data_IF_787286058617
#
_entry.id   IF_787286058617
#
_cell.length_a   1.000
_cell.length_b   1.000
_cell.length_c   1.000
_cell.angle_alpha   90.00
_cell.angle_beta   90.00
_cell.angle_gamma   90.00
#
_symmetry.space_group_name_H-M   'P 1'
#
loop_
_entity.id
_entity.type
_entity.pdbx_description
1 polymer ?
#
# COMPACT_ATOMS: atom_id res chain seq x y z
N UNK A 1 -0.89 -22.03 -10.41
CA UNK A 1 -0.36 -22.11 -9.00
C UNK A 1 0.01 -20.40 -8.68
N UNK A 2 -0.71 -19.58 -9.11
CA UNK A 2 0.03 -18.08 -8.49
C UNK A 2 -0.77 -17.38 -7.12
N UNK A 3 -1.60 -18.27 -6.36
CA UNK A 3 -2.56 -17.48 -5.36
C UNK A 3 -1.25 -17.81 -4.37
N UNK A 4 0.07 -18.55 -4.29
CA UNK A 4 0.73 -18.84 -2.81
C UNK A 4 1.78 -17.44 -3.08
N UNK A 5 2.40 -17.13 -4.17
CA UNK A 5 3.10 -15.50 -4.41
C UNK A 5 2.46 -14.59 -3.76
N UNK A 6 1.40 -14.51 -4.46
CA UNK A 6 0.69 -13.35 -3.97
C UNK A 6 0.32 -13.07 -2.49
N UNK A 7 -0.21 -14.28 -1.46
CA UNK A 7 -0.18 -13.98 -0.08
C UNK A 7 1.15 -13.65 0.79
N UNK A 8 2.18 -14.08 0.19
CA UNK A 8 3.50 -13.52 0.74
C UNK A 8 4.07 -12.17 1.02
N UNK A 9 3.64 -11.57 -0.66
CA UNK A 9 3.38 -9.95 -1.23
C UNK A 9 2.83 -9.24 -0.62
N UNK A 10 1.52 -10.00 0.23
CA UNK A 10 0.30 -9.22 0.90
C UNK A 10 0.51 -8.98 1.77
N UNK A 11 1.18 -9.88 2.67
CA UNK A 11 1.67 -10.17 4.16
C UNK A 11 2.97 -8.88 4.47
N UNK A 12 3.66 -9.02 3.28
CA UNK A 12 5.04 -8.26 3.53
C UNK A 12 4.34 -6.33 3.29
N UNK A 13 3.46 -6.44 2.66
CA UNK A 13 2.37 -4.87 2.49
C UNK A 13 2.09 -4.77 3.77
N UNK A 14 1.15 -5.85 4.47
CA UNK A 14 0.77 -5.42 5.79
C UNK A 14 1.12 -5.21 6.49
N UNK A 15 2.30 -5.63 6.88
CA UNK A 15 3.49 -5.61 7.94
C UNK A 15 3.80 -4.75 8.01
N UNK A 16 4.39 -3.82 6.91
CA UNK A 16 5.27 -2.47 6.31
C UNK A 16 3.79 -1.34 6.71
N UNK A 17 2.70 -1.21 6.46
CA UNK A 17 1.95 -0.78 6.37
C UNK A 17 1.46 -0.65 8.44
N UNK A 18 1.34 -1.86 8.75
CA UNK A 18 1.30 -2.01 10.21
C UNK A 18 2.55 -1.69 11.11
N UNK A 19 3.61 -1.49 10.63
CA UNK A 19 4.58 -0.83 11.47
C UNK A 19 4.70 0.31 11.15
N UNK A 20 4.38 1.20 9.72
CA UNK A 20 4.34 2.61 9.80
C UNK A 20 3.42 3.47 10.41
N UNK A 21 2.32 2.68 10.28
CA UNK A 21 1.26 3.62 11.16
C UNK A 21 1.63 3.41 12.77
N UNK A 22 2.46 2.64 13.47
CA UNK A 22 2.89 2.43 14.47
C UNK A 22 3.48 3.51 14.91
N UNK A 23 4.48 3.68 13.84
CA UNK A 23 5.80 4.62 13.95
C UNK A 23 5.41 6.47 13.77
N UNK A 24 3.94 6.67 12.96
CA UNK A 24 4.16 7.80 12.79
C UNK A 24 3.07 8.23 14.21
N UNK A 25 2.79 7.32 14.52
CA UNK A 25 1.43 7.20 15.80
C UNK A 25 2.63 7.97 16.75
N UNK A 26 3.71 7.18 17.07
CA UNK A 26 4.46 7.13 18.27
C UNK A 26 5.25 8.85 18.26
N UNK A 27 5.77 8.59 16.70
CA UNK A 27 6.81 9.54 16.23
C UNK A 27 6.30 11.34 16.54
N UNK A 28 4.96 11.45 16.03
CA UNK A 28 4.49 12.65 15.89
C UNK A 28 4.45 13.43 17.63
N UNK A 29 4.02 13.00 18.31
CA UNK A 29 3.69 13.48 19.54
C UNK A 29 5.19 13.66 20.48
N UNK A 30 6.37 12.64 20.27
CA UNK A 30 7.62 12.86 20.05
C UNK A 30 8.56 13.89 19.49
N UNK A 31 7.85 14.60 18.42
CA UNK A 31 8.85 15.49 18.00
C UNK A 31 8.31 16.35 18.46
N UNK A 32 7.20 16.84 18.45
CA UNK A 32 6.35 17.65 19.66
C UNK A 32 6.94 17.98 20.58
N UNK A 33 6.92 17.43 21.64
CA UNK A 33 7.55 17.63 22.66
C UNK A 33 9.30 18.10 22.70
N UNK A 34 10.09 17.39 21.61
CA UNK A 34 11.69 17.62 21.41
C UNK A 34 11.68 18.98 20.84
N UNK A 35 10.57 19.42 19.61
CA UNK A 35 10.47 21.15 19.41
C UNK A 35 10.36 21.83 20.61
N UNK A 36 9.69 21.56 21.53
CA UNK A 36 9.01 22.18 22.68
C UNK A 36 10.86 22.59 23.68
N UNK A 37 11.21 21.59 23.69
CA UNK A 37 12.46 21.19 24.35
C UNK A 37 13.70 22.28 23.94
N UNK A 38 13.58 22.66 22.79
CA UNK A 38 14.64 23.39 21.91
C UNK A 38 14.29 24.23 21.76
N UNK A 39 13.08 24.85 22.41
CA UNK A 39 12.74 26.34 21.97
C UNK A 39 12.07 26.79 20.87
N UNK A 40 11.55 25.62 20.17
CA UNK A 40 10.84 25.97 18.58
C UNK A 40 9.41 26.40 18.90
N UNK A 41 9.04 27.32 18.05
CA UNK A 41 8.21 27.39 18.19
C UNK A 41 6.63 26.94 17.36
N UNK A 42 5.27 26.92 17.66
CA UNK A 42 4.45 26.06 16.40
C UNK A 42 4.54 26.60 14.47
N UNK A 43 5.60 27.34 14.47
CA UNK A 43 5.42 27.82 12.88
C UNK A 43 7.13 26.54 12.63
N UNK A 44 7.73 26.62 13.46
CA UNK A 44 8.57 25.43 13.16
C UNK A 44 8.00 24.27 13.05
N UNK A 45 7.69 23.76 13.70
CA UNK A 45 6.77 22.39 13.89
C UNK A 45 5.89 22.14 12.29
N UNK A 46 4.85 23.47 12.01
CA UNK A 46 4.08 23.62 10.65
C UNK A 46 4.74 23.02 9.74
N UNK A 47 6.39 23.90 9.87
CA UNK A 47 7.59 23.52 8.80
C UNK A 47 7.91 22.18 8.72
N UNK A 48 8.40 21.75 9.85
CA UNK A 48 8.81 20.44 9.66
C UNK A 48 7.60 19.25 9.44
N UNK A 49 6.60 19.45 9.89
CA UNK A 49 5.54 18.80 9.21
C UNK A 49 4.81 18.95 7.61
N UNK A 50 5.14 20.23 7.61
CA UNK A 50 4.51 20.90 5.99
C UNK A 50 6.04 19.91 4.97
N UNK A 51 7.28 20.13 5.30
CA UNK A 51 8.27 19.52 4.86
C UNK A 51 7.79 17.93 4.35
N UNK A 52 7.93 17.27 5.93
CA UNK A 52 7.29 15.71 5.80
C UNK A 52 6.27 15.34 4.45
N UNK A 53 5.20 16.04 4.39
CA UNK A 53 4.14 15.61 3.78
C UNK A 53 4.13 16.03 2.10
N UNK A 54 5.48 17.32 1.88
CA UNK A 54 5.31 17.32 0.76
C UNK A 54 6.36 16.26 -0.01
N UNK A 55 7.36 16.27 1.07
CA UNK A 55 8.30 15.00 0.42
C UNK A 55 7.28 13.36 0.21
N UNK A 56 6.14 13.51 1.48
CA UNK A 56 5.73 12.05 0.90
C UNK A 56 4.65 12.06 -0.66
N UNK A 57 4.46 13.97 -0.96
CA UNK A 57 3.53 13.97 -1.92
C UNK A 57 3.90 13.46 -3.13
N UNK A 58 5.56 13.84 -3.36
CA UNK A 58 6.83 13.32 -4.14
C UNK A 58 6.90 11.77 -3.84
N UNK A 59 7.41 11.27 -2.79
CA UNK A 59 8.02 10.05 -2.20
C UNK A 59 6.52 9.02 -2.70
N UNK A 60 5.01 8.81 -2.32
CA UNK A 60 4.68 8.28 -2.42
C UNK A 60 3.83 7.38 -4.18
N UNK A 61 3.88 8.58 -5.18
CA UNK A 61 3.93 8.09 -6.54
C UNK A 61 5.15 7.53 -6.92
N UNK A 62 6.64 8.04 -6.75
CA UNK A 62 8.03 7.36 -7.20
C UNK A 62 7.95 6.01 -6.68
N UNK A 63 7.80 5.68 -5.49
CA UNK A 63 7.90 4.39 -4.85
C UNK A 63 6.45 3.13 -5.47
N UNK A 64 5.65 3.59 -5.45
CA UNK A 64 4.28 3.20 -5.88
C UNK A 64 4.78 2.73 -8.04
N UNK A 65 5.46 3.07 -8.45
CA UNK A 65 5.95 3.58 -9.83
C UNK A 65 6.88 1.95 -9.78
N UNK A 66 7.74 2.49 -8.99
CA UNK A 66 8.64 1.16 -8.95
C UNK A 66 8.34 -0.33 -8.61
N UNK A 67 7.73 -0.01 -8.05
CA UNK A 67 6.54 -1.03 -7.39
C UNK A 67 6.04 -2.05 -8.57
N UNK A 68 5.43 -1.07 -9.34
CA UNK A 68 4.56 -1.37 -10.68
C UNK A 68 5.74 -2.38 -11.86
N UNK A 69 7.07 -1.80 -11.58
CA UNK A 69 7.95 -2.06 -12.50
C UNK A 69 8.50 -3.69 -12.16
N UNK A 70 8.57 -4.29 -10.89
CA UNK A 70 8.65 -5.58 -10.48
C UNK A 70 7.31 -6.49 -10.63
N UNK A 71 6.24 -6.29 -11.69
CA UNK A 71 5.52 -7.53 -11.77
C UNK A 71 5.21 -7.68 -13.34
N UNK A 72 5.82 -6.76 -14.53
CA UNK A 72 5.18 -6.87 -15.58
C UNK A 72 6.73 -7.62 -16.50
N UNK A 73 5.78 -9.18 -16.37
CA UNK A 73 6.21 -9.94 -17.35
C UNK A 73 5.28 -9.82 -18.36
N UNK A 74 5.91 -9.44 -19.34
CA UNK A 74 5.21 -8.89 -20.51
C UNK A 74 3.79 -10.00 -21.30
N UNK A 75 2.99 -9.25 -21.82
CA UNK A 75 2.02 -9.87 -22.34
C UNK A 75 2.42 -9.96 -23.91
N UNK A 76 3.10 -11.68 -23.84
CA UNK A 76 2.92 -11.89 -24.99
C UNK A 76 1.84 -12.67 -25.50
N UNK A 77 1.27 -11.56 -26.46
CA UNK A 77 0.31 -12.78 -27.06
C UNK A 77 -1.11 -12.55 -26.70
N UNK A 78 -2.03 -11.67 -27.26
CA UNK A 78 -3.36 -11.79 -27.59
C UNK A 78 -3.42 -13.03 -28.77
N UNK A 79 -3.22 -14.39 -27.91
CA UNK A 79 -4.27 -15.51 -28.22
C UNK A 79 -5.70 -15.12 -27.65
N UNK A 80 -6.81 -15.12 -28.22
CA UNK A 80 -8.32 -15.23 -28.28
C UNK A 80 -7.97 -16.74 -28.66
N UNK A 81 -8.42 -17.50 -27.51
CA UNK A 81 -8.70 -18.96 -27.66
C UNK A 81 -10.41 -18.82 -27.49
N UNK A 82 -11.37 -19.34 -28.42
CA UNK A 82 -13.23 -19.10 -28.09
C UNK A 82 -13.26 -20.50 -27.22
N UNK A 83 -13.87 -20.05 -26.21
CA UNK A 83 -15.61 -20.87 -26.07
C UNK A 83 -15.04 -21.96 -25.20
N UNK A 84 -15.64 -22.40 -23.98
CA UNK A 84 -16.07 -23.98 -23.95
C UNK A 84 -16.87 -23.74 -22.81
N UNK A 85 -18.41 -23.57 -22.25
CA UNK A 85 -19.47 -24.47 -21.51
C UNK A 85 -18.74 -25.32 -20.41
N UNK A 86 -18.96 -24.18 -19.39
CA UNK A 86 -19.06 -25.28 -17.75
C UNK A 86 -19.46 -24.80 -16.89
N UNK A 87 -20.92 -23.36 -16.90
CA UNK A 87 -21.46 -23.15 -16.33
C UNK A 87 -22.73 -23.88 -15.54
N UNK A 88 -22.46 -25.10 -16.10
CA UNK A 88 -23.16 -26.41 -15.22
C UNK A 88 -22.90 -26.54 -13.87
N UNK A 89 -22.34 -25.81 -13.14
CA UNK A 89 -21.83 -26.56 -12.00
C UNK A 89 -22.57 -24.84 -11.00
N UNK A 90 -23.58 -24.30 -11.26
CA UNK A 90 -24.28 -23.27 -10.68
C UNK A 90 -25.13 -24.32 -9.58
N UNK A 91 -24.24 -24.08 -8.24
CA UNK A 91 -24.97 -24.48 -6.95
C UNK A 91 -26.37 -24.97 -6.75
N UNK A 92 -26.99 -25.72 -6.35
CA UNK A 92 -28.52 -25.89 -5.93
C UNK A 92 -28.61 -25.24 -4.49
N UNK A 93 -28.14 -24.35 -4.38
CA UNK A 93 -27.97 -23.52 -2.77
C UNK A 93 -28.29 -22.27 -2.79
N UNK A 94 -28.51 -21.65 -3.79
CA UNK A 94 -29.26 -20.20 -3.88
C UNK A 94 -30.95 -19.97 -3.78
N UNK A 95 -31.41 -20.98 -3.21
CA UNK A 95 -32.84 -21.11 -3.12
C UNK A 95 -33.07 -21.13 -1.70
N UNK A 96 -32.24 -20.52 -0.87
CA UNK A 96 -32.62 -21.26 0.56
C UNK A 96 -32.44 -19.76 1.33
N UNK A 97 -32.15 -18.84 0.87
CA UNK A 97 -31.80 -17.44 1.91
C UNK A 97 -32.26 -16.25 1.11
#
# INVERSE_FOLDING_TARGET
MKVAAQRRSLVIIWITILIDLMGLTIIIPFVNDFVDELGGDAQTVGLLQGSYAALQLFFAPVWGRISDRSGRRFPSGARCRSSSTSDAFSSPWEAAW
#
